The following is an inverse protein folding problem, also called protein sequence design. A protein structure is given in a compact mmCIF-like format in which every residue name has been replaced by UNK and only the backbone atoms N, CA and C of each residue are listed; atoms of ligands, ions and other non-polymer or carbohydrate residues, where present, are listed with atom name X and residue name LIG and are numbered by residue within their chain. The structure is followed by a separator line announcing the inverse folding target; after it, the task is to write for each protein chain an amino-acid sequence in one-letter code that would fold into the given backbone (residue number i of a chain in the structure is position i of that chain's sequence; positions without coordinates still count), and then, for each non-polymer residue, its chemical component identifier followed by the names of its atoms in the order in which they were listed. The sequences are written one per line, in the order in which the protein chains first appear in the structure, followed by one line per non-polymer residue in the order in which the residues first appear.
data_IF_078227003159
#
_entry.id   IF_078227003159
#
_cell.length_a   1.000
_cell.length_b   1.000
_cell.length_c   1.000
_cell.angle_alpha   90.00
_cell.angle_beta   90.00
_cell.angle_gamma   90.00
#
_symmetry.space_group_name_H-M   'P 1'
#
loop_
_entity.id
_entity.type
_entity.pdbx_description
1 polymer ?
#
# COMPACT_ATOMS: atom_id res chain seq x y z
N UNK A 1 -11.86 -15.36 -4.88
CA UNK A 1 -10.18 -14.72 -4.84
C UNK A 1 -10.52 -14.09 -4.22
N UNK A 2 -10.25 -13.48 -3.14
CA UNK A 2 -10.68 -12.09 -2.05
C UNK A 2 -9.61 -10.97 -2.82
N UNK A 3 -9.81 -9.97 -3.18
CA UNK A 3 -9.55 -8.59 -3.50
C UNK A 3 -10.08 -7.41 -2.96
N UNK A 4 -8.86 -6.62 -2.18
CA UNK A 4 -9.49 -5.37 -1.69
C UNK A 4 -8.53 -4.23 -1.88
N UNK A 5 -9.26 -2.97 -2.28
CA UNK A 5 -8.72 -1.88 -3.07
C UNK A 5 -9.26 -1.06 -1.90
N UNK A 6 -7.75 0.08 -0.81
CA UNK A 6 -8.60 0.69 0.07
C UNK A 6 -7.85 2.29 -0.39
N UNK A 7 -7.99 3.18 -1.00
CA UNK A 7 -7.47 4.22 -1.61
C UNK A 7 -8.21 4.71 -0.47
N UNK A 8 -7.78 5.89 0.46
CA UNK A 8 -8.42 6.95 1.54
C UNK A 8 -10.22 6.62 1.75
N UNK A 9 -10.55 6.24 2.39
CA UNK A 9 -11.59 6.17 3.08
C UNK A 9 -12.12 7.36 4.69
N UNK A 10 -13.14 7.94 4.39
CA UNK A 10 -13.23 9.20 5.06
C UNK A 10 -14.13 9.26 5.74
N UNK A 11 -13.77 9.28 7.13
CA UNK A 11 -14.84 8.98 8.31
C UNK A 11 -15.41 10.89 8.54
N UNK A 12 -16.94 10.90 8.46
CA UNK A 12 -17.74 12.09 8.35
C UNK A 12 -17.13 13.25 9.58
N UNK A 13 -16.13 12.48 10.33
CA UNK A 13 -15.76 13.18 11.45
C UNK A 13 -14.10 13.37 12.09
N UNK A 14 -13.76 14.65 11.97
CA UNK A 14 -12.19 15.26 11.50
C UNK A 14 -11.49 14.96 12.92
N UNK A 15 -11.82 14.22 13.81
CA UNK A 15 -10.70 14.41 15.16
C UNK A 15 -10.44 12.97 15.69
N UNK A 16 -10.57 12.09 14.30
CA UNK A 16 -10.23 10.64 14.71
C UNK A 16 -9.15 9.83 13.84
N UNK A 17 -9.14 10.36 13.21
CA UNK A 17 -8.47 9.64 11.45
C UNK A 17 -7.52 9.13 11.40
N UNK A 18 -6.08 9.60 12.16
CA UNK A 18 -5.37 8.25 12.63
C UNK A 18 -5.38 7.08 13.34
N UNK A 19 -6.32 6.82 13.96
CA UNK A 19 -7.03 5.88 14.90
C UNK A 19 -7.72 5.16 14.30
N UNK A 20 -8.44 5.66 13.53
CA UNK A 20 -9.59 5.71 12.38
C UNK A 20 -9.16 4.30 10.99
N UNK A 21 -7.87 4.71 10.45
CA UNK A 21 -7.69 4.38 9.60
C UNK A 21 -7.08 2.67 9.97
N UNK A 22 -6.39 2.83 11.07
CA UNK A 22 -5.82 1.23 11.70
C UNK A 22 -7.18 0.25 12.70
N UNK A 23 -7.76 1.40 13.36
CA UNK A 23 -9.10 0.00 13.70
C UNK A 23 -10.02 -0.39 12.06
N UNK A 24 -9.99 0.32 11.22
CA UNK A 24 -11.01 0.05 9.87
C UNK A 24 -10.12 -1.07 9.28
N UNK A 25 -8.97 -1.22 9.13
CA UNK A 25 -8.29 -2.22 8.59
C UNK A 25 -8.40 -3.37 9.09
N UNK A 26 -7.96 -3.19 10.25
CA UNK A 26 -8.32 -4.52 11.13
C UNK A 26 -9.50 -5.04 11.43
N UNK A 27 -10.90 -4.07 11.20
CA UNK A 27 -12.00 -4.45 11.69
C UNK A 27 -12.49 -5.14 10.08
N UNK A 28 -12.15 -4.68 8.79
CA UNK A 28 -12.23 -5.07 7.70
C UNK A 28 -11.52 -6.21 7.63
N UNK A 29 -10.29 -6.61 8.05
CA UNK A 29 -9.80 -7.69 8.10
C UNK A 29 -10.23 -8.80 9.37
N UNK A 30 -11.00 -8.83 9.98
CA UNK A 30 -11.44 -9.25 10.67
C UNK A 30 -12.66 -9.86 9.92
N UNK A 31 -13.80 -9.34 9.23
CA UNK A 31 -14.91 -9.38 8.88
C UNK A 31 -14.83 -10.50 7.47
N UNK A 32 -13.82 -9.98 6.47
CA UNK A 32 -13.64 -10.10 5.17
C UNK A 32 -12.78 -11.07 4.68
N UNK A 33 -11.54 -10.60 5.97
CA UNK A 33 -10.33 -11.50 5.22
C UNK A 33 -10.35 -12.68 5.92
N UNK A 34 -8.77 -13.13 5.14
CA UNK A 34 -8.11 -13.21 4.48
C UNK A 34 -7.96 -12.46 3.20
N UNK A 35 -7.27 -12.02 2.68
CA UNK A 35 -7.42 -11.72 1.22
C UNK A 35 -5.85 -11.91 0.44
N UNK A 36 -6.18 -12.57 -0.95
CA UNK A 36 -4.74 -12.85 -1.68
C UNK A 36 -4.22 -11.68 -2.48
N UNK A 37 -4.79 -10.66 -2.09
CA UNK A 37 -4.19 -9.78 -2.63
C UNK A 37 -4.97 -7.83 -2.17
N UNK A 38 -3.79 -7.47 -1.26
CA UNK A 38 -4.41 -6.31 -0.95
C UNK A 38 -3.45 -4.75 -2.02
N UNK A 39 -4.93 -3.58 -2.53
CA UNK A 39 -3.76 -2.75 -3.07
C UNK A 39 -4.28 -1.74 -2.46
N UNK A 40 -3.04 -1.41 -1.56
CA UNK A 40 -2.94 0.00 -0.90
C UNK A 40 -1.92 1.26 -1.05
N UNK A 41 -2.42 1.98 -0.66
CA UNK A 41 -1.46 3.35 -1.28
C UNK A 41 -0.13 3.33 -0.15
N UNK A 42 0.59 3.87 -1.27
CA UNK A 42 2.20 3.90 -0.43
C UNK A 42 2.74 5.71 -0.87
N UNK A 43 1.83 6.45 -1.78
CA UNK A 43 2.51 7.76 -1.81
C UNK A 43 1.21 9.20 -1.47
N UNK A 44 2.28 10.05 -1.87
CA UNK A 44 1.56 11.76 -1.43
C UNK A 44 1.35 11.62 0.01
N UNK A 45 2.07 10.92 0.78
CA UNK A 45 2.04 11.45 2.28
C UNK A 45 3.13 12.75 2.54
N UNK A 46 2.43 12.95 3.92
CA UNK A 46 3.32 14.47 4.47
C UNK A 46 2.88 14.31 5.75
N UNK A 47 3.46 14.89 5.99
CA UNK A 47 3.04 15.31 8.19
C UNK A 47 2.02 16.47 8.23
N UNK A 48 1.94 16.99 7.32
CA UNK A 48 0.73 17.68 7.08
C UNK A 48 -0.72 16.77 6.86
N UNK A 49 -0.90 16.14 6.61
CA UNK A 49 -1.65 15.04 6.23
C UNK A 49 -1.72 13.72 6.73
N UNK A 50 -1.08 13.32 7.59
CA UNK A 50 -0.70 11.91 8.05
C UNK A 50 -1.58 11.39 8.51
N UNK A 51 -3.25 12.36 8.27
CA UNK A 51 -4.44 11.74 8.91
C UNK A 51 -4.90 11.31 7.53
N UNK A 52 -5.17 11.82 6.70
CA UNK A 52 -5.77 10.84 5.02
C UNK A 52 -4.51 10.32 4.14
N UNK A 53 -3.68 10.15 4.62
CA UNK A 53 -2.45 9.02 3.63
C UNK A 53 -1.77 8.21 4.89
N UNK A 54 -1.63 6.91 4.65
CA UNK A 54 -0.55 6.11 4.76
C UNK A 54 1.02 6.56 5.19
N UNK A 55 1.60 6.56 6.15
CA UNK A 55 2.71 6.94 6.33
C UNK A 55 3.46 5.87 5.58
N UNK A 56 4.87 6.06 5.50
CA UNK A 56 6.00 5.20 5.19
C UNK A 56 5.93 3.94 6.28
N UNK A 57 6.01 2.59 5.78
CA UNK A 57 5.66 1.98 6.39
C UNK A 57 4.25 1.17 7.29
N UNK A 58 3.66 2.47 7.24
CA UNK A 58 2.39 2.14 7.36
C UNK A 58 1.18 1.24 6.92
N UNK A 59 1.82 0.77 4.85
CA UNK A 59 1.33 -0.13 4.32
C UNK A 59 1.25 -1.33 5.06
N UNK A 60 2.44 -1.95 5.44
CA UNK A 60 2.94 -3.29 6.22
C UNK A 60 1.97 -3.63 7.60
N UNK A 61 1.59 -2.27 8.28
CA UNK A 61 0.57 -2.91 9.16
C UNK A 61 -0.89 -2.74 8.50
N UNK A 62 -1.24 -1.72 7.82
CA UNK A 62 -2.03 -2.61 7.09
C UNK A 62 -2.90 -3.59 6.20
N UNK A 63 -1.25 -3.80 5.72
CA UNK A 63 -1.63 -5.29 5.26
C UNK A 63 -1.82 -6.56 6.08
N UNK A 64 -0.78 -6.53 7.63
CA UNK A 64 -1.58 -7.33 8.35
C UNK A 64 -2.27 -7.13 8.80
N UNK A 65 -3.12 -5.86 8.96
CA UNK A 65 -4.58 -5.65 9.73
C UNK A 65 -5.17 -6.58 8.79
N UNK A 66 -5.48 -6.29 7.54
CA UNK A 66 -6.06 -7.20 6.51
C UNK A 66 -5.75 -8.28 6.64
N UNK A 67 -4.81 -9.46 7.09
CA UNK A 67 -4.21 -10.70 7.05
C UNK A 67 -4.42 -11.00 5.48
N UNK A 68 -3.47 -9.77 5.08
CA UNK A 68 -3.51 -9.64 3.03
C UNK A 68 -2.06 -10.53 3.15
N UNK A 69 -2.11 -11.34 2.16
CA UNK A 69 -0.71 -12.39 1.13
C UNK A 69 -0.39 -11.75 0.84
N UNK A 70 -0.68 -10.78 -0.06
CA UNK A 70 -0.21 -9.95 -1.13
C UNK A 70 -0.11 -8.61 -1.43
N UNK A 71 0.16 -7.83 -1.24
CA UNK A 71 0.60 -6.14 -1.24
C UNK A 71 0.69 -5.28 -3.22
N UNK A 72 -0.11 -4.94 -3.50
CA UNK A 72 0.31 -3.64 -4.77
C UNK A 72 0.04 -2.45 -4.32
N UNK A 73 1.45 -1.90 -4.16
CA UNK A 73 1.46 -0.45 -4.05
C UNK A 73 1.14 0.41 -5.07
N UNK A 74 0.54 1.77 -4.28
CA UNK A 74 -0.26 2.50 -5.73
C UNK A 74 -0.31 3.66 -5.08
N UNK A 75 -0.31 4.76 -5.68
CA UNK A 75 -0.47 6.16 -5.36
C UNK A 75 0.45 7.12 -5.30
N UNK A 76 1.58 6.33 -5.72
CA UNK A 76 2.72 7.07 -6.45
C UNK A 76 3.12 6.83 -8.18
N UNK A 77 3.80 7.87 -8.39
CA UNK A 77 4.67 7.68 -9.69
C UNK A 77 3.87 8.19 -10.78
N UNK A 78 2.32 8.74 -10.54
CA UNK A 78 1.86 9.78 -11.48
C UNK A 78 2.00 11.08 -11.57
N UNK A 79 1.48 11.79 -9.53
CA UNK A 79 1.55 13.18 -10.15
C UNK A 79 2.01 13.54 -8.84
N UNK A 80 2.64 14.75 -8.67
CA UNK A 80 3.63 15.38 -7.92
C UNK A 80 2.41 16.31 -6.40
N UNK A 81 2.01 15.21 -5.91
CA UNK A 81 1.07 16.09 -5.23
C UNK A 81 1.22 16.42 -3.79
N UNK A 82 2.73 15.73 -3.45
CA UNK A 82 3.55 15.78 -1.86
C UNK A 82 5.10 16.29 -2.57
N UNK A 83 5.60 16.24 -1.49
CA UNK A 83 7.08 16.88 -1.74
C UNK A 83 8.18 16.41 -1.62
N UNK A 84 7.81 14.73 -1.59
CA UNK A 84 9.06 13.63 -1.29
C UNK A 84 9.43 13.07 -2.90
N UNK A 85 10.55 12.50 -3.51
CA UNK A 85 10.50 12.36 -4.77
C UNK A 85 9.90 11.41 -4.97
N UNK A 86 9.51 11.18 -6.78
CA UNK A 86 8.46 10.57 -7.20
C UNK A 86 9.32 9.27 -6.83
N UNK A 87 10.08 8.58 -6.34
CA UNK A 87 10.09 7.21 -6.70
C UNK A 87 10.67 6.71 -5.25
N UNK A 88 11.04 7.86 -4.13
CA UNK A 88 10.88 7.18 -2.85
C UNK A 88 9.39 6.28 -2.26
N UNK A 89 8.50 6.40 -2.63
CA UNK A 89 7.76 5.54 -2.33
C UNK A 89 7.99 4.26 -2.47
N UNK A 90 8.29 3.76 -3.53
CA UNK A 90 8.70 2.64 -3.99
C UNK A 90 9.88 2.00 -3.30
N UNK A 91 10.82 3.10 -3.40
CA UNK A 91 11.65 2.49 -2.56
C UNK A 91 11.66 2.34 -1.28
N UNK A 92 10.47 2.72 -0.57
CA UNK A 92 10.66 2.63 1.26
C UNK A 92 9.70 1.08 1.14
N UNK A 93 8.87 0.96 0.38
CA UNK A 93 8.12 -0.47 0.33
C UNK A 93 9.11 -1.46 -0.01
N UNK A 94 10.27 -1.11 -0.55
CA UNK A 94 11.12 -1.78 -1.61
C UNK A 94 11.95 -2.35 -0.37
N UNK A 95 12.66 -1.75 0.46
CA UNK A 95 13.51 -1.81 1.46
C UNK A 95 12.89 -2.30 2.29
N UNK A 96 11.52 -2.47 2.81
CA UNK A 96 11.41 -3.14 3.97
C UNK A 96 10.60 -4.24 3.76
N UNK A 97 9.50 -5.00 2.14
CA UNK A 97 9.34 -6.22 2.34
C UNK A 97 10.20 -7.13 2.67
N UNK A 98 10.96 -7.37 2.76
CA UNK A 98 11.25 -8.34 3.44
C UNK A 98 11.21 -8.85 4.33
N UNK A 99 10.77 -7.83 5.34
CA UNK A 99 10.84 -8.06 6.68
C UNK A 99 9.15 -8.22 6.93
N UNK A 100 8.58 -8.31 6.69
CA UNK A 100 6.88 -8.21 6.56
C UNK A 100 6.15 -9.27 5.90
N UNK A 101 6.66 -10.68 5.17
CA UNK A 101 5.77 -11.81 4.87
C UNK A 101 5.13 -11.68 4.02
N UNK A 102 4.37 -10.45 4.03
CA UNK A 102 3.58 -10.45 2.09
C UNK A 102 4.70 -10.33 0.88
N UNK A 103 4.16 -10.74 0.38
CA UNK A 103 4.82 -10.86 -0.88
C UNK A 103 4.24 -9.50 -1.57
N UNK A 104 5.30 -8.56 -2.02
CA UNK A 104 5.34 -7.28 -2.72
C UNK A 104 5.00 -7.51 -4.09
N UNK A 105 4.29 -6.81 -4.71
CA UNK A 105 3.91 -7.07 -6.17
C UNK A 105 4.46 -4.94 -7.06
N UNK A 106 5.12 -5.40 -7.63
CA UNK A 106 6.24 -4.11 -8.22
C UNK A 106 5.49 -3.83 -9.68
N UNK A 107 4.56 -3.87 -10.42
CA UNK A 107 4.61 -4.41 -11.80
C UNK A 107 5.04 -3.04 -12.21
N UNK A 108 6.25 -2.71 -13.21
CA UNK A 108 6.44 -1.74 -13.71
C UNK A 108 4.92 -1.24 -14.74
N UNK A 109 4.97 0.27 -14.99
CA UNK A 109 3.52 0.61 -15.31
C UNK A 109 3.17 0.17 -16.86
N UNK A 110 2.36 -0.63 -17.15
CA UNK A 110 1.39 -1.44 -18.26
C UNK A 110 1.56 -3.06 -18.16
N UNK A 111 2.58 -3.56 -16.91
CA UNK A 111 2.93 -4.72 -16.90
C UNK A 111 1.92 -5.63 -16.35
N UNK A 112 1.36 -6.65 -16.86
CA UNK A 112 -0.08 -7.62 -16.01
C UNK A 112 0.94 -8.26 -14.90
N UNK A 113 -0.22 -8.10 -13.97
CA UNK A 113 -0.48 -9.51 -12.84
C UNK A 113 -1.32 -10.16 -12.77
N UNK A 114 -0.55 -11.16 -12.93
CA UNK A 114 -1.26 -12.35 -12.53
C UNK A 114 -1.81 -13.01 -11.57
N UNK A 115 -2.80 -12.63 -11.56
CA UNK A 115 -3.52 -13.40 -9.70
C UNK A 115 -3.30 -14.62 -9.29
N UNK A 116 -3.17 -15.14 -10.34
CA UNK A 116 -3.26 -17.04 -10.17
C UNK A 116 -1.84 -17.52 -10.33
N UNK A 117 -0.61 -16.30 -10.32
CA UNK A 117 0.80 -16.47 -10.37
C UNK A 117 1.06 -16.03 -9.03
N UNK A 118 1.19 -16.77 -7.53
CA UNK A 118 1.85 -16.29 -6.61
C UNK A 118 3.70 -16.25 -7.13
N UNK A 119 3.98 -16.88 -7.98
CA UNK A 119 5.65 -16.38 -8.16
C UNK A 119 6.15 -16.00 -9.60
N UNK A 120 5.02 -14.94 -9.54
CA UNK A 120 5.45 -13.85 -10.87
C UNK A 120 6.09 -12.90 -10.38
N UNK A 121 7.62 -12.81 -10.58
CA UNK A 121 8.64 -12.01 -10.60
C UNK A 121 8.68 -10.57 -10.56
N UNK A 122 9.01 -9.22 -9.83
CA UNK A 122 8.66 -8.24 -10.08
C UNK A 122 10.41 -7.54 -9.62
N UNK A 123 10.66 -6.34 -10.24
CA UNK A 123 11.79 -6.18 -9.99
C UNK A 123 11.45 -4.68 -9.71
N UNK A 124 12.72 -3.85 -9.21
CA UNK A 124 12.53 -2.70 -8.91
C UNK A 124 13.20 -2.05 -10.13
N UNK A 125 11.86 -1.91 -11.25
CA UNK A 125 12.48 -1.14 -12.17
C UNK A 125 12.59 0.39 -11.82
N UNK A 126 12.21 1.03 -11.46
CA UNK A 126 12.39 2.74 -11.17
C UNK A 126 13.69 3.05 -10.69
N UNK A 127 14.80 2.41 -10.53
CA UNK A 127 16.09 1.94 -10.28
C UNK A 127 16.93 2.15 -11.21
N UNK A 128 17.46 3.20 -11.45
CA UNK A 128 17.98 4.04 -12.58
C UNK A 128 17.80 4.53 -13.83
N UNK A 129 15.95 4.87 -13.40
CA UNK A 129 15.11 5.68 -14.41
C UNK A 129 15.52 7.23 -13.78
N UNK A 130 16.18 8.19 -14.41
CA UNK A 130 16.33 9.69 -13.66
C UNK A 130 15.74 10.91 -15.11
#
# INVERSE_FOLDING_TARGET
MGVICIANSFPKNIHRWRQWLRIHFAEIGREHGPFQLAILENGQYNKSWKHIHLMPGEIYQAAKDLRAERILPVHSSKFKLSNHAWYEPLNNVWQQHQEHGASLLTPMIGELVHLNDPQQPFTPWWQGIH
#
